data_IF_498340567635
#
_entry.id   IF_498340567635
#
_cell.length_a   1.000
_cell.length_b   1.000
_cell.length_c   1.000
_cell.angle_alpha   90.00
_cell.angle_beta   90.00
_cell.angle_gamma   90.00
#
_symmetry.space_group_name_H-M   'P 1'
#
loop_
_entity.id
_entity.type
_entity.pdbx_description
1 polymer ?
#
# COMPACT_ATOMS: atom_id res chain seq x y z
N UNK A 1 7.94 -32.59 -18.42
CA UNK A 1 6.80 -31.74 -18.84
C UNK A 1 6.36 -30.89 -17.36
N UNK A 2 6.44 -29.78 -17.99
CA UNK A 2 5.74 -28.58 -17.25
C UNK A 2 4.04 -28.93 -17.75
N UNK A 3 3.60 -28.66 -16.42
CA UNK A 3 2.14 -28.61 -16.21
C UNK A 3 1.40 -27.17 -16.77
N UNK A 4 0.46 -26.68 -17.77
CA UNK A 4 -0.29 -26.05 -17.95
C UNK A 4 -0.39 -25.26 -16.39
N UNK A 5 -0.36 -24.08 -15.90
CA UNK A 5 -0.57 -23.59 -14.81
C UNK A 5 -1.91 -22.91 -15.01
N UNK A 6 -2.42 -23.93 -14.01
CA UNK A 6 -4.16 -23.92 -13.96
C UNK A 6 -4.43 -22.73 -13.69
N UNK A 7 -5.76 -21.72 -13.68
CA UNK A 7 -5.77 -20.84 -13.22
C UNK A 7 -6.41 -20.80 -11.99
N UNK A 8 -5.76 -20.70 -10.67
CA UNK A 8 -6.60 -20.76 -9.50
C UNK A 8 -7.51 -19.91 -9.63
N UNK A 9 -9.02 -19.99 -9.37
CA UNK A 9 -10.12 -19.88 -9.53
C UNK A 9 -10.31 -18.73 -7.75
N UNK A 10 -10.34 -17.91 -8.53
CA UNK A 10 -10.52 -16.67 -6.63
C UNK A 10 -11.56 -17.05 -6.45
N UNK A 11 -11.37 -16.87 -5.05
CA UNK A 11 -12.21 -17.58 -3.58
C UNK A 11 -13.29 -16.01 -3.72
N UNK A 12 -14.14 -15.83 -3.73
CA UNK A 12 -15.31 -14.71 -3.32
C UNK A 12 -15.27 -14.99 -2.01
N UNK A 13 -14.74 -13.53 -1.50
CA UNK A 13 -14.94 -13.57 0.06
C UNK A 13 -15.50 -12.34 0.63
N UNK A 14 -16.61 -12.81 1.74
CA UNK A 14 -17.36 -11.01 2.19
C UNK A 14 -16.33 -10.42 3.12
N UNK A 15 -16.99 -9.43 3.48
CA UNK A 15 -15.76 -8.50 4.44
C UNK A 15 -16.53 -7.25 4.82
N UNK A 16 -16.96 -6.61 6.27
CA UNK A 16 -17.49 -5.19 5.88
C UNK A 16 -18.92 -5.17 5.12
N UNK A 17 -19.68 -6.60 4.97
CA UNK A 17 -20.60 -6.31 4.24
C UNK A 17 -20.82 -6.75 2.76
N UNK A 18 -19.72 -6.28 1.87
CA UNK A 18 -19.40 -6.13 0.20
C UNK A 18 -18.61 -7.59 0.32
N UNK A 19 -19.01 -8.18 -0.81
CA UNK A 19 -18.66 -9.57 -1.30
C UNK A 19 -17.10 -9.01 -2.34
N UNK A 20 -16.17 -9.56 -2.53
CA UNK A 20 -15.03 -9.20 -3.29
C UNK A 20 -14.87 -10.59 -3.81
N UNK A 21 -14.02 -10.31 -5.04
CA UNK A 21 -13.84 -11.75 -6.00
C UNK A 21 -13.15 -12.53 -5.82
N UNK A 22 -11.84 -12.05 -4.76
CA UNK A 22 -10.84 -12.57 -4.27
C UNK A 22 -10.95 -12.75 -2.69
N UNK A 23 -10.32 -13.49 -2.16
CA UNK A 23 -9.72 -13.71 -0.68
C UNK A 23 -8.67 -12.28 -0.57
N UNK A 24 -7.76 -12.27 -1.78
CA UNK A 24 -6.81 -11.37 -1.49
C UNK A 24 -7.41 -9.25 -1.41
N UNK A 25 -8.12 -9.23 -2.14
CA UNK A 25 -9.60 -8.24 -2.63
C UNK A 25 -9.80 -7.67 -0.93
N UNK A 26 -10.27 -8.88 -0.54
CA UNK A 26 -10.85 -8.85 1.06
C UNK A 26 -9.74 -8.44 1.98
N UNK A 27 -9.08 -9.17 1.96
CA UNK A 27 -7.36 -8.94 3.10
C UNK A 27 -6.81 -7.36 2.43
N UNK A 28 -6.71 -6.78 1.10
CA UNK A 28 -6.25 -5.54 1.18
C UNK A 28 -7.82 -4.21 1.37
N UNK A 29 -8.99 -4.55 1.60
CA UNK A 29 -10.30 -4.18 2.26
C UNK A 29 -9.76 -3.89 3.53
N UNK A 30 -9.65 -4.97 4.21
CA UNK A 30 -9.31 -5.42 5.50
C UNK A 30 -7.93 -4.37 6.39
N UNK A 31 -7.25 -4.54 5.23
CA UNK A 31 -5.89 -3.60 5.62
C UNK A 31 -6.15 -1.99 5.97
N UNK A 32 -6.88 -1.77 4.24
CA UNK A 32 -7.61 -0.23 4.00
C UNK A 32 -8.09 0.27 5.86
N UNK A 33 -9.23 -0.51 5.97
CA UNK A 33 -9.81 -0.10 7.14
C UNK A 33 -8.89 0.20 8.64
N UNK A 34 -8.21 -1.03 8.65
CA UNK A 34 -7.02 -1.02 10.18
C UNK A 34 -6.12 0.24 9.74
N UNK A 35 -5.58 0.56 8.51
CA UNK A 35 -4.92 1.55 8.58
C UNK A 35 -6.11 3.02 8.95
N UNK A 36 -6.90 2.85 9.38
CA UNK A 36 -8.78 4.27 8.98
C UNK A 36 -8.34 4.99 7.40
N UNK A 37 -7.78 4.21 6.59
CA UNK A 37 -7.89 4.94 4.92
C UNK A 37 -9.21 4.41 4.49
N UNK A 38 -10.17 5.29 4.10
CA UNK A 38 -11.35 5.15 3.02
C UNK A 38 -11.45 4.96 1.74
N UNK A 39 -12.11 3.68 1.78
CA UNK A 39 -12.06 2.88 0.32
C UNK A 39 -13.58 3.23 -0.38
N UNK A 40 -13.48 2.26 -1.39
CA UNK A 40 -14.64 2.10 -2.32
C UNK A 40 -14.32 1.35 -3.09
N UNK A 41 -14.80 -0.36 -2.82
CA UNK A 41 -14.94 -1.65 -3.87
C UNK A 41 -15.50 -0.91 -5.23
N UNK A 42 -14.55 -1.61 -6.17
CA UNK A 42 -15.18 -1.50 -7.99
C UNK A 42 -16.23 -0.49 -8.37
N UNK A 43 -15.70 1.34 -7.85
CA UNK A 43 -17.02 2.33 -7.96
C UNK A 43 -17.76 3.02 -9.34
N UNK A 44 -16.73 2.21 -10.45
CA UNK A 44 -16.84 2.76 -11.42
C UNK A 44 -16.33 2.17 -12.63
N UNK A 45 -16.63 1.86 -14.06
CA UNK A 45 -16.35 1.62 -15.16
C UNK A 45 -15.68 2.60 -15.94
N UNK A 46 -14.42 2.63 -16.42
CA UNK A 46 -13.32 3.70 -16.78
C UNK A 46 -13.28 3.28 -18.24
N UNK A 47 -13.48 3.85 -18.67
CA UNK A 47 -13.28 3.82 -20.52
C UNK A 47 -11.65 4.35 -21.14
N UNK A 48 -10.64 3.98 -20.99
CA UNK A 48 -9.37 3.61 -21.10
C UNK A 48 -9.01 4.45 -22.87
N UNK A 49 -8.17 5.18 -22.58
CA UNK A 49 -7.83 6.03 -24.07
C UNK A 49 -7.53 4.80 -25.72
N UNK A 50 -7.23 3.32 -25.00
CA UNK A 50 -6.95 2.08 -25.63
C UNK A 50 -8.35 1.77 -26.55
N UNK A 51 -9.71 1.86 -25.53
CA UNK A 51 -10.87 2.03 -26.17
C UNK A 51 -11.81 0.57 -25.48
N UNK A 52 -10.79 0.16 -24.31
CA UNK A 52 -10.87 -1.48 -23.39
C UNK A 52 -11.39 -0.45 -22.04
N UNK A 53 -12.84 -1.30 -21.51
CA UNK A 53 -12.91 -0.42 -20.60
C UNK A 53 -12.30 -1.49 -19.21
N UNK A 54 -12.68 -0.86 -18.18
CA UNK A 54 -11.53 -1.39 -16.97
C UNK A 54 -12.50 -0.38 -15.84
N UNK A 55 -12.67 -1.69 -14.75
CA UNK A 55 -12.93 -1.96 -13.66
C UNK A 55 -11.75 -1.68 -12.82
N UNK A 56 -11.45 -0.95 -11.60
CA UNK A 56 -10.49 -0.89 -10.98
C UNK A 56 -10.66 -1.54 -9.56
N UNK A 57 -9.92 -2.18 -9.08
CA UNK A 57 -10.84 -2.91 -7.83
C UNK A 57 -10.91 -1.95 -6.37
N UNK A 58 -10.12 -0.70 -6.30
CA UNK A 58 -10.65 0.01 -5.16
C UNK A 58 -9.85 1.37 -5.69
N UNK A 59 -10.61 2.41 -5.21
CA UNK A 59 -10.65 4.03 -5.29
C UNK A 59 -10.66 4.10 -3.63
N UNK A 60 -9.52 5.36 -3.40
CA UNK A 60 -9.52 6.16 -2.09
C UNK A 60 -9.62 7.54 -2.03
N UNK A 61 -10.35 8.21 -1.84
CA UNK A 61 -11.06 9.62 -2.51
C UNK A 61 -10.49 9.95 -2.19
N UNK A 62 -10.02 10.17 -0.97
CA UNK A 62 -9.37 11.52 0.23
C UNK A 62 -7.85 11.33 -0.22
N UNK A 63 -7.46 10.47 -0.70
CA UNK A 63 -6.05 10.39 -1.14
C UNK A 63 -5.88 10.62 -2.63
N UNK A 64 -6.64 10.67 -3.41
CA UNK A 64 -6.76 10.21 -4.75
C UNK A 64 -6.15 8.88 -5.69
N UNK A 65 -6.29 8.24 -5.21
CA UNK A 65 -5.32 6.89 -5.50
C UNK A 65 -6.72 5.39 -5.35
N UNK A 66 -5.98 4.93 -6.61
CA UNK A 66 -6.52 3.82 -7.21
C UNK A 66 -5.73 2.61 -6.72
N UNK A 67 -6.39 1.43 -6.54
CA UNK A 67 -5.32 -0.06 -6.16
C UNK A 67 -6.19 -1.23 -6.99
N UNK A 68 -5.42 -1.69 -7.64
CA UNK A 68 -5.36 -3.05 -8.66
C UNK A 68 -5.12 -3.91 -7.91
N UNK A 69 -5.43 -5.30 -7.46
CA UNK A 69 -5.01 -6.26 -6.50
C UNK A 69 -4.59 -7.16 -7.83
N UNK A 70 -3.46 -7.80 -7.42
CA UNK A 70 -3.49 -8.62 -7.89
C UNK A 70 -2.29 -9.53 -7.13
N UNK A 71 -2.63 -11.15 -7.53
CA UNK A 71 -1.76 -11.75 -6.74
C UNK A 71 -0.59 -12.70 -7.31
N UNK A 72 -0.14 -13.87 -6.70
CA UNK A 72 1.22 -14.58 -7.35
C UNK A 72 1.48 -14.55 -8.99
N UNK A 73 2.07 -14.33 -9.58
CA UNK A 73 2.42 -14.70 -11.20
C UNK A 73 2.80 -13.53 -12.05
N UNK A 74 2.47 -14.07 -13.87
CA UNK A 74 2.56 -12.53 -14.51
C UNK A 74 1.30 -11.57 -14.44
N UNK A 75 1.68 -10.92 -13.81
CA UNK A 75 0.36 -9.60 -13.63
C UNK A 75 0.04 -8.72 -14.92
N UNK A 76 -1.43 -8.76 -15.31
CA UNK A 76 -1.28 -7.95 -16.50
C UNK A 76 -2.02 -6.96 -15.86
N UNK A 77 -1.40 -5.91 -15.96
CA UNK A 77 -1.15 -4.84 -15.22
C UNK A 77 -1.24 -3.43 -16.38
N UNK A 78 -1.28 -3.59 -18.07
CA UNK A 78 -1.57 -3.26 -18.48
C UNK A 78 -2.58 -2.00 -18.72
N UNK A 79 -3.79 -2.65 -17.89
CA UNK A 79 -5.20 -1.38 -17.90
C UNK A 79 -4.42 -0.82 -16.26
N UNK A 80 -3.91 -1.11 -15.44
CA UNK A 80 -3.70 -0.22 -14.35
C UNK A 80 -2.31 0.59 -14.69
N UNK A 81 -1.37 0.38 -15.47
CA UNK A 81 -0.38 1.14 -16.26
C UNK A 81 -1.55 2.66 -16.98
N UNK A 82 -2.31 1.70 -17.94
CA UNK A 82 -2.86 3.22 -18.61
C UNK A 82 -3.47 3.93 -17.82
N UNK A 83 -4.53 3.27 -16.98
CA UNK A 83 -4.98 4.47 -15.80
C UNK A 83 -4.27 5.31 -15.55
N UNK A 84 -2.78 4.79 -14.80
CA UNK A 84 -2.32 5.60 -14.30
C UNK A 84 -1.62 6.84 -15.17
N UNK A 85 -1.27 6.45 -16.25
CA UNK A 85 -0.65 7.32 -17.39
C UNK A 85 -2.19 8.31 -17.13
N UNK A 86 -3.11 8.17 -18.12
CA UNK A 86 -4.52 8.62 -18.27
C UNK A 86 -4.72 9.31 -16.87
N UNK A 87 -4.57 9.44 -15.65
CA UNK A 87 -4.89 10.05 -14.57
C UNK A 87 -4.00 10.69 -13.65
N UNK A 88 -2.63 10.84 -14.02
CA UNK A 88 -1.23 11.32 -13.71
C UNK A 88 -1.41 12.49 -14.63
N UNK A 89 -1.59 13.64 -13.19
CA UNK A 89 -0.82 15.31 -13.89
C UNK A 89 0.35 15.17 -14.86
N UNK A 90 0.28 15.91 -15.81
CA UNK A 90 1.63 16.35 -16.48
C UNK A 90 1.64 17.69 -16.51
N UNK A 91 2.04 18.15 -15.51
CA UNK A 91 2.16 19.60 -15.69
C UNK A 91 3.68 19.88 -15.35
N UNK A 92 4.20 20.81 -16.23
CA UNK A 92 5.55 21.44 -16.40
C UNK A 92 6.41 22.56 -15.34
N UNK A 93 5.08 22.75 -14.39
CA UNK A 93 5.50 24.06 -13.27
C UNK A 93 4.59 23.97 -12.62
N UNK A 94 4.03 25.05 -11.95
CA UNK A 94 2.66 25.09 -10.83
C UNK A 94 1.58 24.18 -11.50
N UNK A 95 0.99 22.90 -10.53
CA UNK A 95 -0.35 22.10 -10.81
C UNK A 95 -0.76 22.66 -10.03
N UNK A 96 -2.38 22.53 -10.70
CA UNK A 96 -3.77 22.86 -9.97
C UNK A 96 -4.45 21.36 -9.54
N UNK A 97 -3.45 20.56 -10.26
CA UNK A 97 -4.37 19.47 -9.63
C UNK A 97 -4.71 19.25 -8.60
N UNK A 98 -5.97 18.42 -7.87
CA UNK A 98 -6.46 17.95 -7.10
C UNK A 98 -5.26 17.32 -5.66
N UNK A 99 -4.91 16.45 -6.79
CA UNK A 99 -3.73 15.59 -6.02
C UNK A 99 -2.32 16.39 -6.61
N UNK A 100 -1.15 15.93 -5.50
CA UNK A 100 -0.03 16.19 -6.26
C UNK A 100 0.69 15.15 -7.29
N UNK A 101 0.98 16.02 -8.27
CA UNK A 101 1.14 14.86 -9.70
C UNK A 101 -0.13 13.78 -10.27
N UNK A 102 -1.69 14.22 -9.65
CA UNK A 102 -3.01 13.83 -10.06
C UNK A 102 -3.18 12.56 -9.28
N UNK A 103 -4.35 11.60 -10.01
CA UNK A 103 -4.26 10.56 -9.05
C UNK A 103 -2.98 9.87 -9.50
N UNK A 104 -2.97 8.57 -8.33
CA UNK A 104 -1.89 7.65 -7.83
C UNK A 104 -3.08 6.42 -8.36
N UNK A 105 -2.23 5.18 -8.82
CA UNK A 105 -2.47 3.73 -9.63
C UNK A 105 -1.53 3.14 -8.96
N UNK A 106 -1.77 2.30 -7.74
CA UNK A 106 -0.72 1.45 -7.15
C UNK A 106 -1.13 0.04 -7.38
N UNK A 107 -0.57 -0.88 -7.42
CA UNK A 107 0.01 -2.55 -7.51
C UNK A 107 -0.42 -3.18 -6.01
N UNK A 108 -1.90 -3.64 -5.35
CA UNK A 108 -1.74 -4.56 -4.45
C UNK A 108 -1.54 -5.99 -4.34
N UNK A 109 -0.37 -6.32 -4.13
CA UNK A 109 0.28 -7.93 -3.77
C UNK A 109 -0.44 -8.50 -2.82
N UNK A 110 0.03 -10.15 -2.78
CA UNK A 110 -0.09 -10.48 -1.42
C UNK A 110 0.93 -10.25 -0.56
N UNK A 111 0.87 -10.27 1.01
CA UNK A 111 1.63 -9.39 1.79
C UNK A 111 3.22 -10.04 1.65
N UNK A 112 4.27 -9.11 2.16
CA UNK A 112 5.41 -9.62 2.77
C UNK A 112 5.09 -10.38 3.67
N UNK A 113 6.20 -11.82 3.65
CA UNK A 113 6.45 -12.04 4.54
C UNK A 113 6.73 -11.35 6.26
N UNK A 114 6.31 -11.75 7.38
CA UNK A 114 6.54 -11.22 8.66
C UNK A 114 7.88 -11.41 8.76
N UNK A 115 8.46 -10.59 9.70
CA UNK A 115 10.07 -10.91 9.75
C UNK A 115 10.06 -11.41 11.47
N UNK A 116 10.68 -12.54 11.68
CA UNK A 116 11.05 -13.60 12.24
C UNK A 116 11.59 -12.97 13.96
N UNK A 117 12.37 -11.59 13.54
CA UNK A 117 12.79 -10.96 14.66
C UNK A 117 11.90 -9.58 14.95
N UNK A 118 10.79 -9.48 14.15
CA UNK A 118 10.22 -7.94 14.48
C UNK A 118 9.27 -8.02 15.90
N UNK A 119 10.17 -7.22 16.92
CA UNK A 119 9.26 -6.78 18.24
C UNK A 119 7.83 -6.28 17.93
N UNK A 120 7.25 -6.64 18.11
CA UNK A 120 5.86 -6.30 18.42
C UNK A 120 4.52 -7.09 17.86
N UNK A 121 3.64 -6.82 17.79
CA UNK A 121 2.34 -7.84 17.41
C UNK A 121 2.37 -8.22 16.47
N UNK A 122 1.95 -9.63 16.00
CA UNK A 122 2.36 -10.72 14.63
C UNK A 122 0.90 -10.47 14.37
N UNK A 123 0.96 -9.77 12.90
CA UNK A 123 -0.24 -9.99 11.97
C UNK A 123 -0.65 -11.32 11.60
N UNK A 124 -2.30 -11.78 11.25
CA UNK A 124 -2.16 -12.55 10.49
C UNK A 124 -1.37 -12.99 9.28
N UNK A 125 -0.68 -12.14 8.26
CA UNK A 125 -0.22 -12.37 7.47
C UNK A 125 1.11 -11.91 6.71
N UNK A 126 2.07 -10.68 8.07
CA UNK A 126 2.82 -9.92 7.28
C UNK A 126 2.36 -8.35 7.34
N UNK A 127 3.35 -7.70 5.90
CA UNK A 127 2.99 -6.25 5.88
C UNK A 127 2.79 -6.06 4.33
N UNK A 128 1.49 -5.12 4.41
CA UNK A 128 1.04 -4.45 3.09
C UNK A 128 2.86 -4.61 1.89
N UNK A 129 1.96 -4.76 1.00
CA UNK A 129 2.93 -5.00 -0.46
C UNK A 129 2.34 -4.38 -1.45
N UNK A 130 3.05 -3.34 -1.96
CA UNK A 130 2.98 -2.52 -3.22
C UNK A 130 3.93 -2.07 -4.65
N UNK A 131 3.68 -1.61 -5.11
CA UNK A 131 4.18 -0.98 -6.51
C UNK A 131 3.45 -0.13 -7.03
N UNK A 132 4.50 1.08 -7.81
CA UNK A 132 3.41 2.08 -8.97
C UNK A 132 3.13 1.24 -10.11
N UNK A 133 1.82 1.43 -10.70
CA UNK A 133 1.35 0.94 -12.09
C UNK A 133 1.92 1.96 -12.88
N UNK A 134 2.51 3.34 -12.46
CA UNK A 134 2.94 4.15 -13.63
C UNK A 134 3.56 5.28 -12.80
N UNK A 135 4.57 5.25 -13.24
CA UNK A 135 5.92 6.49 -12.80
C UNK A 135 6.92 6.06 -12.03
N UNK A 136 7.31 7.40 -11.22
CA UNK A 136 8.21 6.76 -9.72
C UNK A 136 7.56 5.77 -8.91
N UNK A 137 8.43 5.06 -8.25
CA UNK A 137 8.10 3.97 -7.19
C UNK A 137 6.99 5.06 -6.22
N UNK A 138 5.82 4.46 -5.26
CA UNK A 138 4.93 4.79 -4.52
C UNK A 138 5.39 4.62 -3.14
N UNK A 139 5.48 5.60 -2.39
CA UNK A 139 6.12 5.77 -0.82
C UNK A 139 5.32 5.89 0.20
N UNK A 140 4.94 4.70 1.12
CA UNK A 140 4.48 5.24 2.50
C UNK A 140 4.73 6.25 3.16
N UNK A 141 3.57 6.86 3.51
CA UNK A 141 4.19 8.07 4.38
C UNK A 141 2.51 8.31 5.41
N UNK A 142 2.71 8.32 6.75
CA UNK A 142 1.79 9.30 7.72
C UNK A 142 2.10 10.64 7.52
N UNK A 143 0.49 11.04 7.26
CA UNK A 143 1.13 12.90 7.71
C UNK A 143 1.09 12.97 8.99
N UNK A 144 1.42 13.94 9.49
CA UNK A 144 1.59 14.58 10.65
C UNK A 144 0.66 15.62 11.24
N UNK A 145 0.08 15.78 10.41
CA UNK A 145 -1.41 17.15 10.16
C UNK A 145 -2.47 16.53 10.33
N UNK A 146 -3.00 15.37 9.44
CA UNK A 146 -3.98 14.75 9.46
C UNK A 146 -3.83 13.40 9.86
N UNK A 147 -2.78 12.72 10.23
CA UNK A 147 -2.54 11.07 10.44
C UNK A 147 -3.31 10.32 9.57
N UNK A 148 -3.03 10.52 8.30
CA UNK A 148 -3.65 9.16 7.18
C UNK A 148 -2.51 8.92 7.05
N UNK A 149 -2.48 7.81 6.91
CA UNK A 149 -1.40 6.66 5.86
C UNK A 149 -2.18 7.17 4.63
N UNK A 150 -1.13 6.81 3.75
CA UNK A 150 -0.65 7.28 2.05
C UNK A 150 0.37 7.23 1.71
N UNK A 151 0.40 6.82 0.48
CA UNK A 151 1.15 6.56 -0.70
C UNK A 151 1.46 7.67 -1.60
N UNK A 152 2.69 8.10 -1.67
CA UNK A 152 3.01 9.50 -2.45
C UNK A 152 4.12 9.18 -3.57
N UNK A 153 3.72 10.07 -4.80
CA UNK A 153 5.17 9.81 -5.37
C UNK A 153 6.37 11.06 -4.94
N UNK A 154 7.32 10.48 -5.80
CA UNK A 154 8.87 11.56 -5.24
C UNK A 154 8.72 12.83 -6.37
N UNK A 155 7.78 12.99 -7.03
CA UNK A 155 7.69 14.08 -7.52
C UNK A 155 6.83 15.46 -6.99
N UNK A 156 7.95 16.87 -6.66
CA UNK A 156 6.91 17.95 -6.14
C UNK A 156 5.97 18.41 -6.62
N UNK A 157 5.38 19.01 -5.56
CA UNK A 157 5.66 19.46 -4.41
C UNK A 157 5.13 17.92 -3.14
N UNK A 158 6.21 17.87 -2.79
CA UNK A 158 6.25 16.61 -1.47
C UNK A 158 4.41 16.96 0.03
N UNK A 159 3.66 16.85 -0.90
CA UNK A 159 2.48 17.33 -0.26
C UNK A 159 1.75 16.33 0.56
N UNK A 160 0.73 16.40 1.28
CA UNK A 160 -0.26 15.14 2.04
C UNK A 160 -1.36 15.23 1.13
N UNK A 161 -1.84 14.15 0.22
CA UNK A 161 -2.79 14.22 -0.65
C UNK A 161 -4.08 14.22 -0.06
N UNK A 162 -4.01 14.25 1.30
CA UNK A 162 -5.60 14.66 1.74
C UNK A 162 -5.19 16.32 2.18
N UNK A 163 -4.41 17.11 3.14
CA UNK A 163 -4.52 18.10 3.57
C UNK A 163 -3.68 18.80 3.09
N UNK A 164 -2.78 18.13 2.23
CA UNK A 164 -1.62 19.57 1.18
C UNK A 164 -0.54 19.56 2.35
N UNK A 165 0.06 18.93 4.09
CA UNK A 165 0.54 19.60 4.67
C UNK A 165 1.99 19.17 3.86
N UNK A 166 3.00 19.92 4.17
CA UNK A 166 4.12 19.26 3.36
C UNK A 166 5.11 18.35 4.03
N UNK A 167 5.46 17.40 3.30
CA UNK A 167 5.95 15.94 3.76
C UNK A 167 7.31 15.89 3.50
N UNK A 168 8.37 16.66 3.28
CA UNK A 168 9.62 17.13 3.01
C UNK A 168 10.53 16.77 3.85
N UNK A 169 10.08 17.01 5.40
CA UNK A 169 10.94 16.66 6.61
C UNK A 169 10.52 15.02 6.80
N UNK A 170 9.45 14.02 6.89
CA UNK A 170 8.41 12.70 7.00
C UNK A 170 9.52 11.67 6.12
N UNK A 171 9.53 10.95 7.26
CA UNK A 171 10.21 9.90 6.30
C UNK A 171 9.12 8.94 5.92
N UNK A 172 9.87 8.53 4.70
CA UNK A 172 8.94 7.35 3.56
C UNK A 172 9.82 6.06 3.90
N UNK A 173 8.20 5.54 3.20
CA UNK A 173 8.86 4.20 3.27
C UNK A 173 8.64 3.32 2.68
N UNK A 174 9.84 2.25 1.52
CA UNK A 174 9.22 1.45 0.48
C UNK A 174 8.35 -0.19 1.17
N UNK A 175 7.99 -0.87 0.26
CA UNK A 175 7.31 -2.09 1.07
C UNK A 175 7.85 -3.12 1.42
N UNK A 176 9.24 -2.90 0.93
CA UNK A 176 10.36 -4.09 1.78
C UNK A 176 10.65 -3.38 3.53
N UNK A 177 10.39 -2.15 3.57
CA UNK A 177 10.59 -1.46 5.18
C UNK A 177 9.46 -2.02 6.01
N UNK A 178 8.45 -2.78 5.26
CA UNK A 178 7.07 -3.27 6.30
C UNK A 178 6.78 -1.99 7.27
N UNK A 179 6.51 -0.98 6.85
CA UNK A 179 5.78 0.27 7.80
C UNK A 179 4.39 0.15 8.10
N UNK A 180 4.12 -0.59 7.19
CA UNK A 180 2.34 -0.72 6.79
C UNK A 180 2.10 -2.32 6.78
N UNK A 181 0.63 -2.00 7.99
CA UNK A 181 -0.01 -3.27 8.39
C UNK A 181 -0.71 -3.70 7.44
N UNK A 182 -0.36 -5.29 7.20
CA UNK A 182 -1.04 -6.23 6.39
C UNK A 182 -2.18 -6.76 7.33
N UNK A 183 -3.68 -7.34 7.13
CA UNK A 183 -4.44 -7.75 7.55
C UNK A 183 -4.90 -8.99 6.75
N UNK A 184 -4.74 -10.25 7.10
CA UNK A 184 -5.51 -11.38 6.17
C UNK A 184 -6.90 -11.91 7.43
N UNK A 185 -8.10 -11.94 6.73
CA UNK A 185 -8.83 -12.45 7.33
C UNK A 185 -8.81 -14.58 7.44
N UNK A 186 -8.71 -14.43 8.84
CA UNK A 186 -8.74 -15.73 9.29
C UNK A 186 -10.57 -16.07 8.64
N UNK A 187 -10.36 -17.40 7.78
CA UNK A 187 -10.67 -17.83 6.30
C UNK A 187 -12.29 -18.93 7.33
N UNK A 188 -12.17 -18.24 8.99
CA UNK A 188 -13.02 -19.18 9.84
C UNK A 188 -14.33 -18.35 10.11
N UNK A 189 -15.72 -18.71 9.98
CA UNK A 189 -16.72 -18.81 10.30
C UNK A 189 -16.74 -17.72 11.55
N UNK A 190 -17.44 -16.69 11.11
CA UNK A 190 -18.31 -15.89 12.26
C UNK A 190 -17.40 -15.62 13.03
N UNK A 191 -16.28 -14.74 12.98
CA UNK A 191 -15.72 -14.13 14.32
C UNK A 191 -16.29 -12.52 14.48
N UNK A 192 -17.80 -12.77 15.18
CA UNK A 192 -17.95 -11.17 15.57
C UNK A 192 -17.21 -10.97 17.14
N UNK A 193 -15.83 -10.72 16.99
CA UNK A 193 -14.90 -9.89 17.55
C UNK A 193 -13.98 -9.34 16.52
N UNK A 194 -14.14 -8.64 16.41
CA UNK A 194 -13.48 -7.46 15.78
C UNK A 194 -12.21 -7.33 17.16
N UNK A 195 -10.84 -7.85 16.86
CA UNK A 195 -9.93 -7.16 18.54
C UNK A 195 -9.50 -5.63 17.57
N UNK A 196 -9.92 -4.67 18.58
CA UNK A 196 -9.56 -3.49 18.33
C UNK A 196 -8.34 -2.92 18.01
N UNK A 197 -7.68 -3.67 19.00
CA UNK A 197 -5.80 -3.58 18.58
C UNK A 197 -5.53 -4.40 17.32
N UNK A 198 -6.13 -4.93 16.58
CA UNK A 198 -5.59 -5.33 15.13
C UNK A 198 -6.01 -4.11 13.87
N UNK A 199 -7.40 -3.81 14.16
CA UNK A 199 -7.59 -3.18 13.25
C UNK A 199 -6.76 -1.34 13.15
N UNK A 200 -5.77 -1.24 14.02
CA UNK A 200 -5.43 -0.20 14.43
C UNK A 200 -3.60 0.65 13.91
N UNK A 201 -3.31 1.44 13.35
CA UNK A 201 -1.90 1.46 12.36
C UNK A 201 -0.85 1.19 13.61
N UNK A 202 0.23 0.98 12.93
CA UNK A 202 1.70 0.26 13.36
C UNK A 202 1.74 2.30 13.65
N UNK A 203 2.39 1.99 15.33
CA UNK A 203 3.23 2.61 15.82
C UNK A 203 4.88 3.32 15.68
N UNK A 204 4.97 4.54 15.30
CA UNK A 204 6.67 4.86 15.30
C UNK A 204 7.46 3.72 15.86
N UNK A 205 6.87 2.86 17.32
CA UNK A 205 8.07 2.34 18.36
C UNK A 205 7.98 1.21 17.35
N UNK A 206 6.46 0.58 16.87
CA UNK A 206 6.44 -0.68 15.93
C UNK A 206 7.56 -0.59 14.81
N UNK A 207 7.39 0.23 14.19
CA UNK A 207 8.09 0.72 12.77
C UNK A 207 9.23 0.57 12.97
N UNK A 208 9.70 1.44 14.11
CA UNK A 208 11.73 1.14 14.40
C UNK A 208 12.40 -0.12 14.49
N UNK A 209 11.41 -0.95 15.41
CA UNK A 209 11.81 -2.66 15.63
C UNK A 209 11.60 -3.52 14.66
N UNK A 210 11.48 -3.07 13.09
CA UNK A 210 11.54 -4.03 11.95
C UNK A 210 12.75 -3.45 11.23
N UNK A 211 13.63 -2.82 11.87
CA UNK A 211 14.83 -2.12 10.95
C UNK A 211 15.49 -3.15 10.30
N UNK A 212 15.60 -3.31 8.95
CA UNK A 212 16.38 -4.26 8.38
C UNK A 212 17.71 -4.24 8.84
N UNK A 213 18.47 -2.94 9.36
CA UNK A 213 20.09 -2.80 8.84
C UNK A 213 20.65 -2.61 10.76
N UNK A 214 19.80 -3.36 11.69
CA UNK A 214 20.25 -4.24 12.81
C UNK A 214 20.98 -5.35 12.74
N UNK A 215 22.23 -4.82 11.95
CA UNK A 215 23.45 -5.73 12.02
C UNK A 215 23.93 -6.23 13.14
N UNK A 216 23.79 -7.01 13.49
CA UNK A 216 24.02 -7.56 15.48
C UNK A 216 25.43 -7.58 15.39
N UNK A 217 26.69 -7.10 14.31
CA UNK A 217 28.24 -7.29 14.38
C UNK A 217 28.37 -5.41 14.33
N UNK A 218 27.65 -4.17 14.85
CA UNK A 218 27.58 -3.29 14.55
C UNK A 218 27.92 -2.80 15.98
N UNK A 219 29.15 -3.31 16.56
CA UNK A 219 30.42 -3.18 18.27
C UNK A 219 31.27 -2.31 17.32
N UNK A 220 30.91 -1.25 17.43
CA UNK A 220 32.24 -0.29 17.61
C UNK A 220 33.37 -0.09 16.29
N UNK A 221 33.62 0.63 15.54
CA UNK A 221 34.59 1.36 14.93
C UNK A 221 35.02 1.77 15.87
N UNK A 222 36.31 1.64 16.74
CA UNK A 222 37.27 2.78 17.08
C UNK A 222 37.36 3.15 16.19
N UNK A 223 37.53 4.72 16.25
CA UNK A 223 38.53 5.75 15.48
C UNK A 223 39.66 5.79 16.15
N UNK A 224 40.41 5.85 15.43
CA UNK A 224 41.75 5.20 16.13
C UNK A 224 42.80 6.79 16.18
N UNK A 225 41.94 7.92 15.22
CA UNK A 225 42.44 9.28 15.22
C UNK A 225 42.14 10.42 15.79
N UNK A 226 41.34 9.89 17.28
CA UNK A 226 41.08 10.84 18.38
C UNK A 226 42.03 11.39 19.32
N UNK A 227 42.89 10.77 19.48
CA UNK A 227 44.67 11.32 20.34
C UNK A 227 45.43 12.10 19.30
N UNK A 228 45.02 12.79 18.89
CA UNK A 228 46.72 14.02 18.57
C UNK A 228 46.69 15.25 18.18
#
# INVERSE_FOLDING_TARGET
>A
MTTPDQPIDAVPTTYGGTTFRSRLEADWAQTLDANGITWQYEPEMIALPSGANYLPDFWLPELGTWIEVKGPGIPRTEKAVELGKTRACHCDGDCTCRWPGGELVIIGRPSLPWDGNARGHRPSAGYANWESAFGPSAYHVTCPRCTRDQWITLRRPWTCRNCQRGLEKQQIHLPHERSLRFVEGSGGIGSAFSNPALDAPLTDEEIAAVDPYQDPYSHGLHDPWSDQ
#
